data_IF_984510874665
#
_entry.id   IF_984510874665
#
_cell.length_a   1.000
_cell.length_b   1.000
_cell.length_c   1.000
_cell.angle_alpha   90.00
_cell.angle_beta   90.00
_cell.angle_gamma   90.00
#
_symmetry.space_group_name_H-M   'P 1'
#
loop_
_entity.id
_entity.type
_entity.pdbx_description
1 polymer ?
#
# COMPACT_ATOMS: atom_id res chain seq x y z
N UNK A 1 17.37 16.81 4.20
CA UNK A 1 16.06 16.94 4.29
C UNK A 1 16.22 15.25 4.05
N UNK A 2 15.25 14.54 5.32
CA UNK A 2 15.45 12.82 4.47
C UNK A 2 14.24 12.96 3.42
N UNK A 3 14.90 12.33 2.04
CA UNK A 3 14.03 12.14 1.21
C UNK A 3 13.08 10.94 1.48
N UNK A 4 12.40 10.65 1.20
CA UNK A 4 11.03 9.66 1.39
C UNK A 4 10.99 9.50 -0.01
N UNK A 5 11.82 7.78 0.11
CA UNK A 5 12.07 6.99 -1.06
C UNK A 5 10.73 6.73 -2.18
N UNK A 6 10.44 6.92 -3.37
CA UNK A 6 9.61 6.17 -4.13
C UNK A 6 9.17 5.03 -3.86
N UNK A 7 8.31 4.57 -3.54
CA UNK A 7 7.51 2.59 -3.45
C UNK A 7 7.56 2.20 -4.66
N UNK A 8 8.69 1.49 -5.13
CA UNK A 8 8.73 0.08 -6.22
C UNK A 8 7.20 -0.85 -6.37
N UNK A 9 7.36 -1.56 -5.01
CA UNK A 9 6.50 -2.48 -4.45
C UNK A 9 5.89 -1.98 -3.55
N UNK A 10 4.78 -2.22 -2.96
CA UNK A 10 3.73 -2.36 -1.82
C UNK A 10 3.05 -3.73 -2.08
N UNK A 11 3.30 -4.46 -0.77
CA UNK A 11 2.24 -5.59 -0.43
C UNK A 11 1.45 -5.06 0.10
N UNK A 12 0.15 -5.58 0.00
CA UNK A 12 -1.06 -5.08 0.60
C UNK A 12 -1.55 -6.47 1.01
N UNK A 13 -2.23 -7.29 2.15
CA UNK A 13 -2.91 -7.71 3.06
C UNK A 13 -3.88 -7.64 3.11
N UNK A 14 -5.27 -8.68 2.76
CA UNK A 14 -6.55 -8.68 3.53
C UNK A 14 -6.16 -8.88 5.08
N UNK A 15 -7.19 -7.76 5.86
CA UNK A 15 -7.70 -8.38 7.02
C UNK A 15 -9.01 -8.92 7.27
N UNK A 16 -9.83 -8.31 6.33
CA UNK A 16 -11.12 -8.70 6.38
C UNK A 16 -11.65 -9.94 5.30
N UNK A 17 -11.97 -11.00 5.59
CA UNK A 17 -12.13 -11.85 4.42
C UNK A 17 -13.37 -11.57 3.27
N UNK A 18 -14.45 -11.07 3.90
CA UNK A 18 -15.83 -10.43 3.51
C UNK A 18 -15.89 -9.31 2.51
N UNK A 19 -14.37 -8.67 2.19
CA UNK A 19 -14.30 -7.26 1.34
C UNK A 19 -14.92 -7.86 0.24
N UNK A 20 -15.70 -7.06 -0.75
CA UNK A 20 -15.72 -7.34 -1.59
C UNK A 20 -14.70 -6.44 -3.09
N UNK A 21 -14.44 -7.33 -4.06
CA UNK A 21 -13.13 -7.03 -4.65
C UNK A 21 -12.61 -5.56 -4.89
N UNK A 22 -13.52 -5.11 -4.81
CA UNK A 22 -13.44 -3.14 -5.78
C UNK A 22 -12.79 -2.77 -4.54
N UNK A 23 -12.42 -3.02 -3.37
CA UNK A 23 -12.28 -2.37 -2.40
C UNK A 23 -10.25 -2.05 -2.85
N UNK A 24 -9.94 -2.88 -3.70
CA UNK A 24 -8.23 -2.72 -4.25
C UNK A 24 -8.18 -1.34 -4.90
N UNK A 25 -9.44 -0.96 -6.25
CA UNK A 25 -9.64 0.36 -6.41
C UNK A 25 -9.36 1.50 -5.31
N UNK A 26 -10.28 1.76 -4.18
CA UNK A 26 -10.35 2.17 -3.16
C UNK A 26 -9.08 2.60 -2.60
N UNK A 27 -8.50 1.09 -2.02
CA UNK A 27 -7.09 1.31 -1.54
C UNK A 27 -6.04 2.50 -2.41
N UNK A 28 -5.74 1.53 -3.64
CA UNK A 28 -4.91 2.08 -4.68
C UNK A 28 -5.37 3.59 -4.69
N UNK A 29 -6.12 4.39 -4.95
CA UNK A 29 -6.85 5.79 -5.10
C UNK A 29 -6.49 6.04 -3.88
N UNK A 30 -6.18 5.48 -2.79
CA UNK A 30 -6.20 6.25 -1.22
C UNK A 30 -4.73 6.20 -0.77
N UNK A 31 -3.96 5.28 -1.23
CA UNK A 31 -2.36 5.40 -1.30
C UNK A 31 -1.59 6.18 -2.12
N UNK A 32 -2.11 6.60 -3.71
CA UNK A 32 -1.93 7.24 -4.29
C UNK A 32 -1.22 8.82 -4.10
N UNK A 33 0.27 8.94 -4.19
CA UNK A 33 0.53 10.48 -3.50
C UNK A 33 0.30 9.91 -2.21
N UNK A 34 0.33 9.27 -1.28
CA UNK A 34 0.78 9.07 0.13
C UNK A 34 1.83 8.57 0.97
N UNK A 35 2.20 8.96 1.84
CA UNK A 35 3.51 7.89 2.26
C UNK A 35 2.61 6.95 2.75
N UNK A 36 3.05 6.18 2.82
CA UNK A 36 2.89 4.25 3.75
C UNK A 36 4.17 3.73 4.53
N UNK A 37 3.61 2.79 5.62
CA UNK A 37 4.84 2.04 5.96
C UNK A 37 3.97 0.79 6.23
N UNK A 38 5.19 0.04 6.84
CA UNK A 38 4.76 -1.70 7.06
C UNK A 38 3.93 -1.53 8.27
N UNK A 39 2.90 -2.22 8.25
CA UNK A 39 1.68 -2.52 9.44
C UNK A 39 0.52 -1.27 9.36
N UNK A 40 0.47 -0.41 8.46
CA UNK A 40 0.01 0.59 8.06
C UNK A 40 -1.39 0.24 7.42
N UNK A 41 -2.92 0.47 7.70
CA UNK A 41 -3.67 0.14 7.66
C UNK A 41 -4.92 1.03 6.35
N UNK A 42 -4.75 0.37 5.22
CA UNK A 42 -6.25 0.90 4.25
C UNK A 42 -7.15 0.59 3.67
N UNK A 43 -8.56 0.75 4.24
CA UNK A 43 -9.76 0.57 3.82
C UNK A 43 -9.76 -0.84 4.73
N UNK A 44 -9.15 -2.31 3.84
CA UNK A 44 -9.56 -3.57 4.53
C UNK A 44 -8.57 -3.95 4.15
N UNK A 45 -7.32 -3.96 4.15
CA UNK A 45 -6.33 -4.26 3.58
C UNK A 45 -4.64 -3.43 4.56
N UNK A 46 -3.99 -4.27 5.25
CA UNK A 46 -2.31 -4.17 5.87
C UNK A 46 -1.54 -3.71 5.28
N UNK A 47 -0.09 -3.18 4.97
CA UNK A 47 0.59 -3.01 4.43
C UNK A 47 1.82 -4.24 4.69
N UNK A 48 1.67 -5.19 4.51
CA UNK A 48 2.55 -6.09 5.19
C UNK A 48 4.62 -5.99 4.23
N UNK A 49 4.55 -5.29 3.68
CA UNK A 49 6.05 -5.27 2.96
C UNK A 49 5.71 -3.94 2.46
N UNK A 50 7.07 -3.61 2.01
CA UNK A 50 7.51 -2.15 1.20
C UNK A 50 8.93 -2.08 0.59
N UNK A 51 9.02 -2.00 -1.01
CA UNK A 51 10.38 -2.30 -1.53
C UNK A 51 10.34 -0.78 -1.83
N UNK A 52 11.62 0.29 -1.69
CA UNK A 52 12.00 0.16 -0.37
C UNK A 52 11.52 -0.12 0.91
N UNK A 53 12.57 -1.33 1.88
CA UNK A 53 11.83 -1.18 3.10
C UNK A 53 11.75 0.11 4.16
N UNK A 54 10.80 0.67 4.77
CA UNK A 54 10.59 1.55 5.59
C UNK A 54 9.21 2.66 5.01
N UNK A 55 9.76 3.58 5.30
CA UNK A 55 8.78 4.68 5.00
C UNK A 55 9.03 5.01 3.44
N UNK A 56 7.80 4.51 2.46
CA UNK A 56 7.87 5.32 1.49
C UNK A 56 6.41 5.63 0.37
N UNK A 57 7.22 6.70 -0.33
CA UNK A 57 5.69 7.14 -1.17
C UNK A 57 5.15 6.64 -2.38
N UNK A 58 3.91 6.41 -1.80
CA UNK A 58 3.35 5.57 -3.32
C UNK A 58 2.74 6.49 -4.34
N UNK A 59 3.46 6.24 -5.58
CA UNK A 59 2.86 7.16 -6.91
C UNK A 59 2.50 6.37 -7.90
N UNK A 60 2.06 7.01 -9.17
CA UNK A 60 1.30 5.94 -10.47
C UNK A 60 2.11 4.56 -10.59
N UNK A 61 3.95 5.17 -10.33
CA UNK A 61 4.61 3.81 -10.84
C UNK A 61 4.79 2.80 -9.77
N UNK A 62 4.17 2.92 -8.49
CA UNK A 62 4.40 1.57 -7.31
C UNK A 62 3.35 0.76 -8.45
N UNK A 63 4.23 -0.23 -7.87
CA UNK A 63 3.36 -1.90 -7.83
C UNK A 63 2.80 -1.93 -6.59
N UNK A 64 1.29 -2.06 -6.51
CA UNK A 64 0.92 -2.22 -5.70
C UNK A 64 0.14 -3.60 -5.52
N UNK A 65 0.70 -4.58 -4.85
CA UNK A 65 0.56 -6.21 -4.72
C UNK A 65 -0.50 -6.77 -3.83
N UNK A 66 -1.70 -7.20 -4.22
CA UNK A 66 -2.79 -7.72 -2.91
C UNK A 66 -2.99 -9.17 -3.16
N UNK A 67 -2.56 -9.45 -2.01
CA UNK A 67 -3.00 -10.84 -0.65
C UNK A 67 -3.96 -11.15 -0.67
N UNK A 68 -4.19 -12.33 -0.39
CA UNK A 68 -5.53 -12.49 0.22
C UNK A 68 -4.87 -13.19 1.75
#
# INVERSE_FOLDING_TARGET
>A
MAEIPEALVVVLRKFRSLAPPFHCHIARSRLLNTVCKVGERVVVYEVTATDPEGMVLVTDRTQLQFED
#
